data_IF_864937817198
#
_entry.id   IF_864937817198
#
_cell.length_a   1.000
_cell.length_b   1.000
_cell.length_c   1.000
_cell.angle_alpha   90.00
_cell.angle_beta   90.00
_cell.angle_gamma   90.00
#
_symmetry.space_group_name_H-M   'P 1'
#
loop_
_entity.id
_entity.type
_entity.pdbx_description
1 polymer ?
#
# COMPACT_ATOMS: atom_id res chain seq x y z
N UNK A 1 15.74 -4.34 -2.28
CA UNK A 1 15.26 -3.18 -2.22
C UNK A 1 13.64 -3.70 -1.42
N UNK A 2 12.95 -2.97 -0.66
CA UNK A 2 11.98 -3.36 0.10
C UNK A 2 10.87 -2.84 -0.71
N UNK A 3 10.38 -3.73 -1.30
CA UNK A 3 9.14 -3.28 -1.70
C UNK A 3 7.76 -2.65 -1.37
N UNK A 4 7.57 -3.35 -0.13
CA UNK A 4 6.68 -2.95 0.96
C UNK A 4 6.67 -1.23 1.12
N UNK A 5 7.93 -1.57 1.94
CA UNK A 5 8.27 0.11 2.08
C UNK A 5 7.98 1.05 1.01
N UNK A 6 8.71 0.62 -0.31
CA UNK A 6 8.58 1.54 -1.36
C UNK A 6 6.68 1.86 -1.46
N UNK A 7 6.41 0.92 -1.02
CA UNK A 7 4.87 0.80 -1.63
C UNK A 7 4.22 1.93 -0.89
N UNK A 8 4.53 1.85 0.21
CA UNK A 8 4.27 3.11 1.66
C UNK A 8 4.59 4.33 1.05
N UNK A 9 5.63 4.32 0.92
CA UNK A 9 6.20 5.70 0.62
C UNK A 9 5.37 6.95 -0.18
N UNK A 10 5.41 6.00 -1.60
CA UNK A 10 4.30 6.02 -2.80
C UNK A 10 2.59 6.64 -2.19
N UNK A 11 2.17 6.01 -1.96
CA UNK A 11 1.10 6.13 -1.38
C UNK A 11 0.93 6.93 -0.39
N UNK A 12 1.70 7.33 0.59
CA UNK A 12 1.98 8.69 1.67
C UNK A 12 2.10 9.86 0.77
N UNK A 13 3.12 9.63 -0.13
CA UNK A 13 3.24 11.04 -1.10
C UNK A 13 2.40 11.64 -1.83
N UNK A 14 0.65 10.34 -1.75
CA UNK A 14 0.17 10.35 -2.51
C UNK A 14 -0.89 10.60 -2.19
N UNK A 15 -0.89 11.07 -0.70
CA UNK A 15 -2.09 11.28 0.20
C UNK A 15 -2.72 10.06 0.38
N UNK A 16 -2.75 9.02 0.04
CA UNK A 16 -3.52 8.02 0.13
C UNK A 16 -4.17 7.33 1.36
N UNK A 17 -5.00 6.79 2.16
CA UNK A 17 -4.83 5.81 3.07
C UNK A 17 -4.84 4.13 2.06
N UNK A 18 -4.49 3.17 2.96
CA UNK A 18 -4.43 1.67 2.58
C UNK A 18 -5.71 1.47 2.10
N UNK A 19 -6.87 1.78 2.38
CA UNK A 19 -8.18 1.53 1.93
C UNK A 19 -8.36 2.11 0.49
N UNK A 20 -8.17 3.49 0.23
CA UNK A 20 -7.89 4.39 -1.32
C UNK A 20 -6.76 3.78 -2.05
N UNK A 21 -5.61 3.52 -1.49
CA UNK A 21 -5.04 2.51 -2.67
C UNK A 21 -5.37 1.55 -2.91
N UNK A 22 -6.13 0.09 -2.09
CA UNK A 22 -6.62 -1.06 -2.62
C UNK A 22 -7.96 -0.78 -3.31
N UNK A 23 -8.75 0.12 -3.73
CA UNK A 23 -9.83 0.61 -4.01
C UNK A 23 -9.02 0.86 -5.47
N UNK A 24 -8.15 1.77 -5.65
CA UNK A 24 -7.71 2.31 -6.94
C UNK A 24 -6.78 1.02 -7.76
N UNK A 25 -6.52 0.44 -7.19
CA UNK A 25 -5.54 -0.76 -7.88
C UNK A 25 -5.93 -2.29 -7.62
N UNK A 26 -7.43 -2.28 -7.00
CA UNK A 26 -8.89 -3.24 -7.06
C UNK A 26 -8.22 -4.39 -6.48
N UNK A 27 -7.59 -4.01 -5.33
CA UNK A 27 -6.81 -5.08 -3.74
C UNK A 27 -7.74 -4.49 -2.65
N UNK A 28 -7.65 -5.54 -2.10
CA UNK A 28 -8.04 -5.80 -0.83
C UNK A 28 -7.08 -4.98 0.37
N UNK A 29 -7.49 -3.98 1.68
CA UNK A 29 -6.85 -3.58 2.49
C UNK A 29 -5.82 -4.40 2.94
N UNK A 30 -6.56 -5.51 2.99
CA UNK A 30 -5.88 -6.74 3.93
C UNK A 30 -4.47 -6.80 3.22
N UNK A 31 -4.59 -7.05 1.79
CA UNK A 31 -3.60 -6.85 0.89
C UNK A 31 -2.54 -6.00 0.55
N UNK A 32 -2.93 -4.67 0.92
CA UNK A 32 -2.04 -3.64 0.65
C UNK A 32 -1.49 -3.67 2.61
N UNK A 33 -1.76 -3.82 3.54
CA UNK A 33 -1.30 -3.82 4.24
C UNK A 33 -0.11 -4.90 4.59
N UNK A 34 -0.25 -5.77 4.13
CA UNK A 34 0.29 -7.21 3.81
C UNK A 34 1.99 -7.23 3.49
N UNK A 35 1.62 -6.46 2.03
CA UNK A 35 2.55 -5.95 1.29
C UNK A 35 3.56 -5.17 2.20
N UNK A 36 2.77 -3.96 3.03
CA UNK A 36 3.65 -2.72 3.00
C UNK A 36 4.37 -3.09 4.86
N UNK A 37 3.89 -4.44 5.11
CA UNK A 37 4.73 -4.97 6.50
C UNK A 37 5.61 -5.68 6.36
N UNK A 38 6.04 -6.04 4.86
CA UNK A 38 6.55 -6.93 4.21
C UNK A 38 6.80 -8.54 4.71
N UNK A 39 5.60 -8.80 4.57
CA UNK A 39 5.60 -10.49 4.88
C UNK A 39 5.62 -11.04 3.97
#
# INVERSE_FOLDING_TARGET
MDIGLKLKELRILKGLTQEELADRAELSKGFISQIERNL
#
